data_IF_484174548533
#
_entry.id   IF_484174548533
#
_cell.length_a   1.000
_cell.length_b   1.000
_cell.length_c   1.000
_cell.angle_alpha   90.00
_cell.angle_beta   90.00
_cell.angle_gamma   90.00
#
_symmetry.space_group_name_H-M   'P 1'
#
loop_
_entity.id
_entity.type
_entity.pdbx_description
1 polymer ?
#
# COMPACT_ATOMS: atom_id res chain seq x y z
N UNK A 1 3.34 1.07 -35.57
CA UNK A 1 2.75 1.56 -34.02
C UNK A 1 1.79 1.55 -33.38
N UNK A 2 0.17 2.04 -34.37
CA UNK A 2 -0.74 1.89 -33.97
C UNK A 2 -1.68 0.08 -33.49
N UNK A 3 -0.73 -0.61 -34.44
CA UNK A 3 -1.63 -2.13 -34.28
C UNK A 3 -0.76 -2.41 -32.79
N UNK A 4 0.20 -2.48 -32.77
CA UNK A 4 0.87 -2.80 -31.70
C UNK A 4 0.44 -2.09 -30.32
N UNK A 5 0.07 -0.37 -30.63
CA UNK A 5 -0.65 -0.05 -28.95
C UNK A 5 -1.83 -0.87 -29.11
N UNK A 6 -3.03 -1.30 -30.07
CA UNK A 6 -4.18 -1.88 -29.96
C UNK A 6 -4.10 -2.88 -29.61
N UNK A 7 -3.47 -3.89 -29.86
CA UNK A 7 -2.75 -4.81 -29.27
C UNK A 7 -2.36 -5.43 -28.11
N UNK A 8 -1.47 -4.16 -27.18
CA UNK A 8 -1.44 -3.88 -25.97
C UNK A 8 -1.85 -3.74 -25.32
N UNK A 9 -3.53 -3.12 -26.01
CA UNK A 9 -4.58 -2.37 -25.02
C UNK A 9 -5.37 -4.17 -25.25
N UNK A 10 -5.71 -4.51 -26.24
CA UNK A 10 -6.66 -5.76 -26.08
C UNK A 10 -6.44 -6.69 -25.14
N UNK A 11 -4.70 -7.09 -25.21
CA UNK A 11 -3.92 -8.05 -23.88
C UNK A 11 -4.23 -7.25 -22.39
N UNK A 12 -4.56 -6.30 -22.19
CA UNK A 12 -4.59 -5.54 -21.21
C UNK A 12 -6.21 -5.96 -20.99
N UNK A 13 -6.68 -6.01 -21.27
CA UNK A 13 -8.28 -5.72 -21.07
C UNK A 13 -8.67 -7.74 -21.01
N UNK A 14 -7.74 -8.12 -21.64
CA UNK A 14 -7.76 -9.64 -21.21
C UNK A 14 -7.18 -10.59 -20.04
N UNK A 15 -6.46 -9.50 -19.41
CA UNK A 15 -5.97 -9.92 -17.79
C UNK A 15 -7.28 -9.95 -16.80
N UNK A 16 -8.16 -9.12 -16.87
CA UNK A 16 -8.93 -8.43 -16.03
C UNK A 16 -10.53 -8.91 -16.42
N UNK A 17 -11.41 -9.56 -15.39
CA UNK A 17 -13.33 -9.68 -15.65
C UNK A 17 -13.41 -8.32 -15.97
N UNK A 18 -14.40 -8.99 -17.10
CA UNK A 18 -15.64 -7.60 -18.00
C UNK A 18 -16.08 -6.59 -17.33
N UNK A 19 -16.06 -7.03 -15.64
CA UNK A 19 -16.96 -6.30 -14.88
C UNK A 19 -15.72 -5.93 -13.43
N UNK A 20 -14.29 -5.77 -13.59
CA UNK A 20 -13.27 -5.20 -12.86
C UNK A 20 -13.20 -3.73 -12.24
N UNK A 21 -13.46 -3.15 -11.30
CA UNK A 21 -13.63 -2.16 -10.63
C UNK A 21 -12.87 -1.44 -11.05
N UNK A 22 -11.33 -2.06 -10.95
CA UNK A 22 -9.93 -1.28 -11.22
C UNK A 22 -9.29 -1.50 -12.66
N UNK A 23 -8.54 -1.01 -13.28
CA UNK A 23 -7.85 -0.86 -14.65
C UNK A 23 -6.58 -1.64 -13.86
N UNK A 24 -6.34 -2.38 -14.93
CA UNK A 24 -4.56 -3.07 -14.95
C UNK A 24 -3.25 -1.61 -14.27
N UNK A 25 -3.56 -0.68 -14.79
CA UNK A 25 -3.07 0.04 -14.62
C UNK A 25 -2.88 0.64 -12.99
N UNK A 26 -4.12 0.78 -12.68
CA UNK A 26 -4.28 0.90 -11.09
C UNK A 26 -3.52 0.01 -10.02
N UNK A 27 -3.86 -1.46 -10.72
CA UNK A 27 -2.83 -2.66 -9.92
C UNK A 27 -1.74 -2.67 -9.99
N UNK A 28 -0.80 -1.90 -11.38
CA UNK A 28 0.38 -2.21 -11.69
C UNK A 28 0.92 -0.63 -11.09
N UNK A 29 -0.08 0.31 -10.58
CA UNK A 29 0.56 1.70 -10.05
C UNK A 29 0.64 1.41 -8.31
N UNK A 30 -0.27 0.32 -7.62
CA UNK A 30 -0.15 -0.03 -6.53
C UNK A 30 1.16 -1.13 -6.31
N UNK A 31 1.41 -1.70 -7.19
CA UNK A 31 2.82 -2.35 -7.06
C UNK A 31 3.85 -1.59 -6.96
N UNK A 32 3.80 -0.66 -8.22
CA UNK A 32 5.24 0.67 -7.85
C UNK A 32 5.35 0.94 -7.01
N UNK A 33 4.60 1.29 -6.46
CA UNK A 33 3.99 2.35 -5.19
C UNK A 33 4.90 2.03 -3.99
N UNK A 34 4.37 -0.05 -3.77
CA UNK A 34 4.96 -0.50 -2.70
C UNK A 34 6.63 -1.35 -2.77
N UNK A 35 6.75 -1.31 -3.94
CA UNK A 35 8.27 -1.20 -4.37
C UNK A 35 9.12 -0.60 -3.84
N UNK A 36 8.64 0.52 -3.28
CA UNK A 36 9.66 1.60 -2.43
C UNK A 36 9.92 0.91 -1.07
N UNK A 37 11.12 1.13 -0.48
CA UNK A 37 11.27 0.61 0.57
C UNK A 37 10.57 1.31 2.02
N UNK A 38 10.14 2.06 2.10
CA UNK A 38 9.71 3.64 3.09
C UNK A 38 8.40 3.01 2.93
N UNK A 39 7.73 3.45 1.95
CA UNK A 39 6.39 3.06 1.71
C UNK A 39 6.04 1.64 2.24
N UNK A 40 6.90 0.64 1.62
CA UNK A 40 6.76 -0.78 2.19
C UNK A 40 7.03 -1.08 4.13
N UNK A 41 7.44 -0.18 4.66
CA UNK A 41 7.80 -0.16 5.87
C UNK A 41 6.61 0.45 6.66
N UNK A 42 5.98 1.53 5.94
CA UNK A 42 4.60 1.96 6.56
C UNK A 42 3.84 1.16 6.96
N UNK A 43 3.15 0.52 5.18
CA UNK A 43 2.21 -0.03 5.28
C UNK A 43 2.12 -1.57 6.23
N UNK A 44 3.76 -2.06 6.17
CA UNK A 44 3.58 -3.12 6.77
C UNK A 44 3.70 -3.07 8.49
N UNK A 45 4.18 -1.79 8.80
CA UNK A 45 4.02 -1.12 10.22
C UNK A 45 2.37 -0.89 10.42
N UNK A 46 1.65 -0.51 9.73
CA UNK A 46 0.04 -0.29 9.78
C UNK A 46 -0.86 -1.67 10.09
N UNK A 47 -0.27 -2.55 8.31
CA UNK A 47 -0.35 -4.06 9.20
C UNK A 47 -0.72 -4.50 10.06
N UNK A 48 0.46 -4.48 11.24
CA UNK A 48 0.89 -5.17 12.17
C UNK A 48 0.02 -3.96 13.30
N UNK A 49 0.23 -2.66 13.39
CA UNK A 49 -0.20 -2.10 14.20
C UNK A 49 -1.41 -1.82 14.36
N UNK A 50 -2.25 -1.62 13.13
CA UNK A 50 -3.56 -1.37 13.06
C UNK A 50 -3.47 -0.04 12.52
N UNK A 51 -4.66 0.71 13.20
CA UNK A 51 -4.86 2.15 13.22
C UNK A 51 -3.66 3.23 13.63
N UNK A 52 -2.98 3.97 12.91
CA UNK A 52 -1.80 4.94 13.55
C UNK A 52 -1.77 6.47 12.92
N UNK A 53 -1.35 7.55 14.29
CA UNK A 53 -0.72 8.90 13.56
C UNK A 53 0.06 8.60 12.92
N UNK A 54 0.01 10.12 12.14
CA UNK A 54 1.46 10.20 11.69
C UNK A 54 2.66 10.43 12.71
N UNK A 55 2.26 10.65 13.92
CA UNK A 55 3.32 10.56 14.99
C UNK A 55 3.99 9.69 15.44
N UNK A 56 2.70 8.24 15.74
CA UNK A 56 3.16 7.02 15.83
C UNK A 56 4.08 6.56 15.15
N UNK A 57 3.65 6.46 13.72
CA UNK A 57 4.40 5.83 12.98
C UNK A 57 5.28 6.59 12.39
N UNK A 58 5.62 7.81 12.83
CA UNK A 58 7.53 8.43 12.75
C UNK A 58 8.40 8.20 13.83
N UNK A 59 7.62 7.65 14.46
CA UNK A 59 8.52 7.60 16.14
C UNK A 59 8.64 5.68 16.12
N UNK A 60 7.65 5.15 15.74
CA UNK A 60 8.30 3.46 15.29
C UNK A 60 8.71 3.49 14.12
N UNK A 61 9.27 4.06 13.00
CA UNK A 61 9.80 3.55 11.79
C UNK A 61 11.40 4.83 11.73
N UNK A 62 11.42 5.63 13.24
CA UNK A 62 12.41 6.42 12.87
C UNK A 62 12.73 7.24 11.46
N UNK A 63 11.64 8.05 11.17
CA UNK A 63 11.46 8.63 10.08
C UNK A 63 11.19 10.01 9.59
N UNK A 64 11.91 10.97 9.28
CA UNK A 64 11.75 12.63 9.00
C UNK A 64 10.16 12.54 8.68
N UNK A 65 9.26 13.93 9.30
CA UNK A 65 7.61 14.26 9.40
C UNK A 65 7.65 14.59 8.05
N UNK A 66 8.38 15.33 7.17
CA UNK A 66 8.30 15.81 5.91
C UNK A 66 8.21 14.97 5.03
N UNK A 67 9.17 13.73 4.84
CA UNK A 67 9.14 12.18 4.34
C UNK A 67 8.30 11.41 4.31
N UNK A 68 8.14 11.02 5.38
CA UNK A 68 6.98 10.34 5.98
C UNK A 68 5.35 10.58 4.94
N UNK A 69 5.23 12.26 5.42
CA UNK A 69 4.10 13.01 4.47
C UNK A 69 3.75 12.23 3.48
N UNK A 70 5.40 12.51 2.48
CA UNK A 70 4.98 12.39 0.97
C UNK A 70 4.62 10.98 0.68
N UNK A 71 5.24 9.87 1.52
CA UNK A 71 5.11 8.67 1.35
C UNK A 71 3.58 8.16 1.73
N UNK A 72 3.40 8.63 3.03
CA UNK A 72 1.53 8.82 2.98
C UNK A 72 0.62 8.97 2.66
N UNK A 73 0.51 10.33 1.50
CA UNK A 73 0.16 10.55 0.59
C UNK A 73 0.06 9.89 -0.71
N UNK A 74 1.29 9.28 -0.98
CA UNK A 74 1.58 8.56 -2.10
C UNK A 74 0.44 7.20 -2.03
N UNK A 75 1.03 6.49 -0.70
CA UNK A 75 0.21 5.40 -0.45
C UNK A 75 -1.16 5.69 -0.19
N UNK A 76 -1.97 6.59 0.08
CA UNK A 76 -3.61 7.21 0.02
C UNK A 76 -3.82 7.18 -1.04
N UNK A 77 -2.73 8.03 -2.20
CA UNK A 77 -3.61 7.97 -3.83
C UNK A 77 -3.66 6.49 -4.31
N UNK A 78 -2.54 5.75 -4.61
CA UNK A 78 -2.92 4.91 -4.57
C UNK A 78 -3.96 3.53 -4.11
N UNK A 79 -4.29 4.04 -3.29
CA UNK A 79 -5.34 3.78 -2.17
C UNK A 79 -5.32 2.18 -1.64
N UNK A 80 -3.98 1.95 -1.20
CA UNK A 80 -3.28 1.02 -0.08
C UNK A 80 -3.43 1.23 1.60
N UNK A 81 -3.63 2.74 1.51
CA UNK A 81 -3.98 3.46 2.84
C UNK A 81 -5.35 4.68 2.78
N UNK A 82 -5.64 4.09 3.77
CA UNK A 82 -7.16 5.23 3.98
C UNK A 82 -6.55 6.48 5.12
N UNK A 83 -6.23 7.55 5.31
CA UNK A 83 -6.49 8.52 6.03
C UNK A 83 -7.48 9.28 6.50
N UNK A 84 -8.03 8.74 7.53
CA UNK A 84 -9.10 9.00 8.50
C UNK A 84 -9.20 10.15 9.57
N UNK A 85 -10.27 11.37 9.79
CA UNK A 85 -10.39 12.15 10.61
C UNK A 85 -10.82 11.46 12.26
N UNK A 86 -10.86 11.66 12.80
CA UNK A 86 -11.38 11.25 14.49
C UNK A 86 -12.95 11.76 14.29
N UNK A 87 -13.38 11.29 14.75
CA UNK A 87 -15.29 11.96 14.95
C UNK A 87 -15.31 12.87 16.55
N UNK A 88 -14.21 11.99 17.46
CA UNK A 88 -14.44 12.52 18.67
C UNK A 88 -13.72 13.60 18.69
N UNK A 89 -14.23 15.00 19.41
CA UNK A 89 -12.89 16.20 19.71
C UNK A 89 -12.09 15.82 21.00
N UNK A 90 -11.06 15.39 20.92
CA UNK A 90 -9.83 15.82 21.60
C UNK A 90 -9.45 16.93 22.01
N UNK A 91 -8.69 17.31 22.97
CA UNK A 91 -8.29 18.89 23.78
C UNK A 91 -7.25 19.40 22.89
N UNK A 92 -6.70 18.11 22.01
CA UNK A 92 -5.40 18.68 20.99
C UNK A 92 -5.64 18.91 19.75
N UNK A 93 -7.02 18.81 19.33
CA UNK A 93 -7.64 19.19 17.71
C UNK A 93 -7.52 17.69 17.02
N UNK A 94 -8.18 18.00 15.57
CA UNK A 94 -8.80 17.21 14.74
C UNK A 94 -7.13 16.22 14.32
N UNK A 95 -7.21 15.50 15.54
CA UNK A 95 -5.78 14.36 15.25
C UNK A 95 -6.64 13.50 13.75
N UNK A 96 -5.81 12.59 12.60
CA UNK A 96 -6.46 12.02 11.73
C UNK A 96 -5.54 10.80 12.26
N UNK A 97 -6.09 9.81 11.23
CA UNK A 97 -5.15 8.19 11.74
C UNK A 97 -5.16 7.76 9.99
N UNK A 98 -3.97 6.86 9.97
CA UNK A 98 -3.88 6.31 9.05
C UNK A 98 -4.12 4.91 8.96
N UNK A 99 -4.91 4.22 8.25
CA UNK A 99 -4.78 2.20 8.12
C UNK A 99 -4.65 1.71 7.12
N UNK A 100 -3.91 0.65 6.91
CA UNK A 100 -4.35 -0.19 5.82
C UNK A 100 -5.85 -0.73 5.43
N UNK A 101 -5.80 -0.44 3.70
CA UNK A 101 -6.84 -0.41 3.18
C UNK A 101 -7.29 -2.18 2.83
N UNK A 102 -8.35 -2.81 3.02
CA UNK A 102 -8.16 -4.38 2.06
C UNK A 102 -7.31 -4.57 0.88
N UNK A 103 -6.88 -3.27 -0.31
CA UNK A 103 -6.04 -3.76 -1.19
C UNK A 103 -4.83 -3.57 -0.11
N UNK A 104 -4.34 -2.41 0.37
CA UNK A 104 -3.52 -2.34 1.24
C UNK A 104 -3.01 -3.71 1.90
N UNK A 105 -3.54 -4.61 2.59
CA UNK A 105 -3.45 -6.02 2.75
C UNK A 105 -3.09 -7.18 1.87
N UNK A 106 -3.90 -7.39 1.05
CA UNK A 106 -3.66 -8.10 -0.12
C UNK A 106 -2.53 -8.12 -1.07
N UNK A 107 -2.09 -6.72 -0.85
CA UNK A 107 -0.67 -6.44 -1.70
C UNK A 107 0.35 -7.26 -1.21
N UNK A 108 0.24 -6.95 0.27
CA UNK A 108 1.55 -7.19 0.86
C UNK A 108 1.39 -8.86 1.63
N UNK A 109 0.26 -9.00 1.61
CA UNK A 109 -0.25 -10.50 2.23
C UNK A 109 0.15 -11.74 1.13
N UNK A 110 -0.25 -10.98 -0.12
CA UNK A 110 -0.15 -12.27 -1.43
C UNK A 110 0.86 -11.73 -1.89
N UNK A 111 1.69 -10.86 -1.48
CA UNK A 111 2.78 -10.07 -2.54
C UNK A 111 4.35 -10.75 -1.89
N UNK A 112 5.01 -9.51 -1.47
CA UNK A 112 6.57 -10.17 -0.86
C UNK A 112 6.67 -10.45 0.17
N UNK A 113 5.34 -10.07 1.25
CA UNK A 113 5.81 -10.90 2.58
C UNK A 113 5.74 -12.41 2.72
N UNK A 114 4.80 -12.93 1.59
CA UNK A 114 4.53 -14.36 1.42
C UNK A 114 5.97 -15.01 0.86
N UNK A 115 6.28 -14.18 -0.20
CA UNK A 115 7.43 -14.64 -0.58
C UNK A 115 8.91 -14.81 0.58
N UNK A 116 9.02 -13.65 1.44
CA UNK A 116 10.15 -13.80 2.64
C UNK A 116 9.68 -14.75 3.46
N UNK A 117 8.01 -15.19 3.99
CA UNK A 117 7.78 -16.42 4.49
C UNK A 117 8.32 -17.82 3.85
N UNK A 118 8.26 -17.63 2.98
CA UNK A 118 8.17 -18.87 2.05
C UNK A 118 9.87 -19.07 1.97
N UNK A 119 10.69 -18.32 1.70
CA UNK A 119 11.98 -18.42 1.77
C UNK A 119 12.80 -18.40 3.28
N UNK A 120 12.35 -18.19 4.46
CA UNK A 120 12.26 -18.51 5.83
C UNK A 120 12.06 -19.79 6.02
N UNK A 121 10.41 -20.43 5.59
CA UNK A 121 10.16 -21.91 6.07
C UNK A 121 11.60 -22.72 5.04
N UNK A 122 11.76 -22.44 4.30
CA UNK A 122 13.30 -22.95 3.24
C UNK A 122 14.00 -23.30 4.12
N UNK A 123 14.16 -22.27 4.77
CA UNK A 123 16.06 -21.48 5.46
C UNK A 123 15.79 -22.88 6.97
N UNK A 124 14.99 -23.28 7.45
CA UNK A 124 14.07 -23.62 8.27
C UNK A 124 14.47 -25.11 8.59
N UNK A 125 14.45 -25.81 7.18
CA UNK A 125 14.32 -27.30 6.76
C UNK A 125 15.55 -27.72 6.48
N UNK A 126 16.82 -26.74 6.55
CA UNK A 126 17.74 -27.17 6.36
C UNK A 126 18.84 -27.03 7.96
#
# INVERSE_FOLDING_TARGET
MAESERAARRARDDLLPEHSILSLEEYLEMQRSIGNETRFRVLNALLEGGSQSATELRDRLDIESNVLHYHLDELVDVGLVENRKRKEPDTDGLYSYYRATALGEGILEHGVRELMAREWDALEEY
#
